data_IF_893521477606
#
_entry.id   IF_893521477606
#
_cell.length_a   1.000
_cell.length_b   1.000
_cell.length_c   1.000
_cell.angle_alpha   90.00
_cell.angle_beta   90.00
_cell.angle_gamma   90.00
#
_symmetry.space_group_name_H-M   'P 1'
#
loop_
_entity.id
_entity.type
_entity.pdbx_description
1 polymer ?
#
# COMPACT_ATOMS: atom_id res chain seq x y z
N UNK A 1 -13.52 -7.46 13.02
CA UNK A 1 -13.69 -5.99 12.72
C UNK A 1 -12.50 -5.43 12.37
N UNK A 2 -12.64 -5.04 10.37
CA UNK A 2 -11.95 -4.66 9.31
C UNK A 2 -12.11 -3.29 9.79
N UNK A 3 -11.04 -2.34 10.38
CA UNK A 3 -10.97 -1.22 10.64
C UNK A 3 -11.49 -0.15 9.97
N UNK A 4 -12.19 1.20 10.19
CA UNK A 4 -12.43 1.96 9.85
C UNK A 4 -11.07 2.56 9.34
N UNK A 5 -10.01 2.11 9.76
CA UNK A 5 -8.33 3.13 9.41
C UNK A 5 -7.77 2.72 7.66
N UNK A 6 -8.77 1.23 7.30
CA UNK A 6 -8.38 1.05 5.97
C UNK A 6 -9.60 1.47 4.91
N UNK A 7 -10.82 2.01 5.85
CA UNK A 7 -12.15 2.57 4.84
C UNK A 7 -11.47 3.58 3.82
N UNK A 8 -11.47 3.67 2.02
CA UNK A 8 -11.01 4.14 1.61
C UNK A 8 -9.27 4.42 1.60
N UNK A 9 -8.51 3.77 1.50
CA UNK A 9 -7.06 3.59 2.45
C UNK A 9 -6.47 3.96 0.74
N UNK A 10 -6.87 3.60 -0.56
CA UNK A 10 -6.50 4.26 -2.03
C UNK A 10 -6.29 5.41 -1.80
N UNK A 11 -7.55 6.11 -1.56
CA UNK A 11 -7.65 7.49 -1.69
C UNK A 11 -6.78 8.26 -0.98
N UNK A 12 -7.15 8.07 0.50
CA UNK A 12 -6.32 8.97 1.52
C UNK A 12 -5.09 8.19 2.37
N UNK A 13 -4.29 7.74 1.84
CA UNK A 13 -3.26 6.71 2.22
C UNK A 13 -2.04 7.96 2.25
N UNK A 14 -2.01 8.10 3.90
CA UNK A 14 -0.77 9.72 3.99
C UNK A 14 0.79 8.60 3.44
N UNK A 15 1.52 9.59 2.89
CA UNK A 15 3.03 8.91 2.29
C UNK A 15 4.00 9.48 3.48
N UNK A 16 4.56 9.01 4.03
CA UNK A 16 5.97 9.37 4.54
C UNK A 16 7.23 9.92 3.78
N UNK A 17 7.04 10.99 3.27
CA UNK A 17 8.42 11.51 2.55
C UNK A 17 9.62 11.43 3.48
N UNK A 18 10.55 11.18 2.60
CA UNK A 18 11.90 11.39 2.97
C UNK A 18 12.70 12.79 3.10
N UNK A 19 11.91 13.39 2.09
CA UNK A 19 12.27 14.84 2.10
C UNK A 19 12.16 15.87 3.65
N UNK A 20 13.17 16.06 3.96
CA UNK A 20 13.63 17.27 5.05
C UNK A 20 12.67 18.41 4.92
N UNK A 21 12.57 18.87 4.03
CA UNK A 21 11.96 20.22 3.41
C UNK A 21 11.05 21.10 3.15
N UNK A 22 9.92 19.87 2.64
CA UNK A 22 8.80 20.10 2.44
C UNK A 22 7.39 19.36 3.51
N UNK A 23 7.21 19.35 4.38
CA UNK A 23 6.14 18.96 5.39
C UNK A 23 6.32 17.72 5.29
N UNK A 24 7.45 16.70 5.41
CA UNK A 24 7.59 15.39 5.81
C UNK A 24 7.03 14.81 7.19
N UNK A 25 7.73 15.83 7.94
CA UNK A 25 7.21 15.55 9.51
C UNK A 25 5.59 15.43 9.77
N UNK A 26 4.76 16.10 8.70
CA UNK A 26 3.69 16.04 9.02
C UNK A 26 2.72 14.58 9.02
N UNK A 27 3.22 14.44 7.47
CA UNK A 27 2.86 12.79 6.84
C UNK A 27 3.49 11.68 7.88
N UNK A 28 4.75 11.69 8.37
CA UNK A 28 5.47 10.60 9.18
C UNK A 28 4.64 10.68 10.12
N UNK A 29 3.98 11.41 10.93
CA UNK A 29 3.72 11.53 11.95
C UNK A 29 2.12 11.04 12.08
N UNK A 30 1.19 11.18 10.97
CA UNK A 30 0.21 10.84 10.53
C UNK A 30 0.37 9.38 10.47
N UNK A 31 1.30 8.95 9.21
CA UNK A 31 1.02 7.43 9.31
C UNK A 31 2.12 6.71 11.23
N UNK A 32 2.52 7.54 11.64
CA UNK A 32 3.28 6.85 13.06
C UNK A 32 1.61 6.73 13.93
N UNK A 33 0.95 7.74 14.06
CA UNK A 33 -0.21 7.73 14.89
C UNK A 33 -1.18 6.77 14.20
N UNK A 34 -1.56 6.25 13.16
CA UNK A 34 -2.42 4.80 12.29
C UNK A 34 -1.75 3.88 12.89
N UNK A 35 -0.46 3.67 12.45
CA UNK A 35 0.30 2.88 13.30
C UNK A 35 0.08 2.22 14.91
N UNK A 36 0.07 3.55 15.62
CA UNK A 36 0.25 3.53 16.95
C UNK A 36 -1.42 2.86 17.04
N UNK A 37 -2.54 2.84 16.61
CA UNK A 37 -3.58 2.37 16.99
C UNK A 37 -3.64 0.46 16.61
N UNK A 38 -2.99 0.03 15.52
CA UNK A 38 -2.50 -1.14 15.61
C UNK A 38 -1.90 -1.89 16.94
N UNK A 39 -0.75 -1.00 17.23
CA UNK A 39 0.27 -1.66 18.04
C UNK A 39 -0.43 -1.78 19.27
N UNK A 40 -1.65 -0.43 19.76
CA UNK A 40 -2.44 -0.56 20.75
C UNK A 40 -3.04 -1.52 20.76
N UNK A 41 -3.83 -2.20 20.08
CA UNK A 41 -4.26 -3.21 20.00
C UNK A 41 -3.70 -4.39 19.57
N UNK A 42 -2.55 -4.66 19.31
CA UNK A 42 -1.97 -5.72 19.75
C UNK A 42 -1.19 -5.87 20.95
N UNK A 43 -1.11 -4.77 21.76
CA UNK A 43 -0.88 -4.81 23.33
C UNK A 43 -2.01 -5.14 24.17
N UNK A 44 -3.24 -5.00 23.67
CA UNK A 44 -4.35 -5.59 24.45
C UNK A 44 -4.63 -6.68 24.19
N UNK A 45 -4.14 -7.00 23.05
CA UNK A 45 -4.90 -8.63 22.69
C UNK A 45 -4.19 -9.41 23.05
N UNK A 46 -2.75 -9.79 23.09
CA UNK A 46 -1.64 -10.31 23.82
C UNK A 46 -0.94 -10.10 25.31
N UNK A 47 -1.94 -9.43 25.95
CA UNK A 47 -1.69 -9.05 27.53
C UNK A 47 -0.58 -8.28 27.68
N UNK A 48 0.38 -7.67 26.84
CA UNK A 48 1.54 -7.43 26.73
C UNK A 48 2.03 -5.94 26.91
N UNK A 49 2.31 -5.62 28.27
CA UNK A 49 2.28 -3.98 28.23
C UNK A 49 3.87 -3.78 28.84
N UNK A 50 4.41 -4.48 28.64
CA UNK A 50 5.74 -4.18 29.26
C UNK A 50 6.90 -3.62 28.09
N UNK A 51 7.85 -2.61 28.78
CA UNK A 51 8.56 -1.97 27.74
C UNK A 51 9.46 -2.23 26.64
N UNK A 52 9.68 -3.49 27.41
CA UNK A 52 10.66 -4.76 26.82
C UNK A 52 10.62 -5.66 25.75
N UNK A 53 9.18 -5.84 25.64
CA UNK A 53 8.35 -6.62 25.01
C UNK A 53 8.15 -6.10 23.26
N UNK A 54 8.99 -6.18 22.26
CA UNK A 54 8.48 -6.51 20.51
C UNK A 54 6.98 -6.34 20.28
N UNK A 55 6.63 -4.92 19.90
CA UNK A 55 5.57 -4.86 19.12
C UNK A 55 5.38 -5.62 17.56
N UNK A 56 6.45 -6.00 17.09
CA UNK A 56 6.75 -6.32 15.66
C UNK A 56 6.59 -7.94 16.15
N UNK A 57 7.02 -8.91 16.99
CA UNK A 57 6.82 -9.90 17.62
C UNK A 57 5.54 -10.27 18.13
N UNK A 58 4.78 -9.65 18.48
CA UNK A 58 3.25 -9.49 18.99
C UNK A 58 2.45 -9.30 17.48
N UNK A 59 3.07 -8.23 16.38
CA UNK A 59 2.32 -8.34 15.05
C UNK A 59 2.47 -9.61 14.54
N UNK A 60 3.37 -10.31 14.38
CA UNK A 60 3.89 -11.55 14.07
C UNK A 60 3.34 -12.98 14.66
N UNK A 61 2.98 -12.89 15.71
CA UNK A 61 2.49 -13.78 16.34
C UNK A 61 0.87 -13.89 16.53
N UNK A 62 0.43 -12.76 15.92
CA UNK A 62 -1.10 -12.77 15.78
C UNK A 62 -1.22 -12.28 14.42
N UNK A 63 -0.66 -13.11 13.46
CA UNK A 63 -0.64 -12.63 12.03
C UNK A 63 -0.85 -11.37 11.56
N UNK A 64 -0.62 -10.64 12.40
CA UNK A 64 -0.96 -8.89 11.69
C UNK A 64 -0.04 -8.62 10.82
N UNK A 65 -0.36 -8.40 9.75
CA UNK A 65 0.55 -7.43 8.77
C UNK A 65 0.17 -5.85 9.29
N UNK A 66 1.69 -5.17 9.13
CA UNK A 66 1.72 -3.72 9.39
C UNK A 66 0.49 -2.74 8.48
N UNK A 67 -0.31 -1.62 8.98
CA UNK A 67 -1.56 -1.20 8.14
C UNK A 67 -0.42 -0.48 6.61
N UNK A 68 1.09 -0.03 6.64
CA UNK A 68 1.14 0.62 5.79
C UNK A 68 1.74 -0.93 4.52
N UNK A 69 1.74 -1.86 5.02
CA UNK A 69 1.70 -2.99 3.48
C UNK A 69 0.13 -3.47 3.26
N UNK A 70 -0.41 -3.20 4.03
CA UNK A 70 -2.17 -3.13 4.12
C UNK A 70 -2.37 -2.18 3.12
N UNK A 71 -1.98 -1.12 3.41
CA UNK A 71 -2.17 -0.10 2.30
C UNK A 71 -1.73 -0.03 0.66
N UNK A 72 -0.91 -0.52 1.00
CA UNK A 72 -0.29 -0.63 -0.17
C UNK A 72 -0.72 -1.90 -1.21
N UNK A 73 -0.64 -2.83 -0.49
CA UNK A 73 -1.81 -4.12 -0.96
C UNK A 73 -2.87 -3.73 -1.76
N UNK A 74 -3.95 -2.91 -1.06
CA UNK A 74 -5.23 -2.37 -1.44
C UNK A 74 -4.71 -1.39 -2.62
N UNK A 75 -3.76 -0.61 -2.36
CA UNK A 75 -3.75 0.42 -4.23
C UNK A 75 -3.04 -0.62 -5.13
N UNK A 76 -2.69 -1.61 -4.97
CA UNK A 76 -2.12 -2.41 -5.86
C UNK A 76 -3.17 -2.85 -6.51
N UNK A 77 -4.04 -3.83 -5.87
CA UNK A 77 -5.54 -4.25 -5.99
C UNK A 77 -5.86 -3.47 -6.67
N UNK A 78 -6.12 -2.31 -6.27
CA UNK A 78 -7.00 -1.67 -7.18
C UNK A 78 -6.99 -1.00 -8.63
N UNK A 79 -5.35 -1.20 -8.53
CA UNK A 79 -4.65 -0.60 -9.63
C UNK A 79 -5.44 -1.96 -10.91
N UNK A 80 -5.18 -3.12 -10.03
CA UNK A 80 -5.67 -4.35 -10.73
C UNK A 80 -6.82 -4.60 -11.18
N UNK A 81 -7.84 -4.34 -10.59
CA UNK A 81 -9.26 -4.02 -10.82
C UNK A 81 -9.35 -3.57 -12.18
N UNK A 82 -8.40 -1.81 -11.82
CA UNK A 82 -8.90 -0.90 -12.56
C UNK A 82 -8.43 -1.31 -14.06
N UNK A 83 -7.01 -2.12 -14.27
CA UNK A 83 -6.53 -2.35 -15.54
C UNK A 83 -7.23 -3.70 -16.16
N UNK A 84 -8.07 -4.26 -15.40
CA UNK A 84 -8.56 -5.66 -15.93
C UNK A 84 -10.38 -5.05 -15.80
N UNK A 85 -10.75 -4.00 -16.16
CA UNK A 85 -12.23 -3.55 -16.02
C UNK A 85 -13.06 -3.48 -15.47
N UNK A 86 -12.78 -4.63 -14.01
CA UNK A 86 -13.12 -5.37 -12.87
C UNK A 86 -14.12 -4.07 -12.11
N UNK A 87 -13.74 -2.88 -12.25
CA UNK A 87 -14.16 -1.68 -11.25
C UNK A 87 -14.70 -0.58 -12.71
N UNK A 88 -16.26 0.22 -12.36
CA UNK A 88 -16.36 1.11 -13.13
C UNK A 88 -15.61 1.93 -13.13
N UNK A 89 -14.83 3.09 -13.36
CA UNK A 89 -14.50 4.23 -13.29
C UNK A 89 -13.54 4.78 -14.30
N UNK A 90 -13.37 6.38 -14.49
CA UNK A 90 -12.53 7.07 -15.36
C UNK A 90 -11.23 6.72 -15.28
N UNK A 91 -10.85 6.46 -14.62
CA UNK A 91 -9.32 6.38 -13.65
C UNK A 91 -8.79 5.53 -14.93
N UNK A 92 -9.31 3.90 -15.86
CA UNK A 92 -8.82 3.55 -17.02
C UNK A 92 -8.28 4.27 -18.14
N UNK A 93 -9.38 5.39 -17.93
CA UNK A 93 -8.50 6.42 -19.79
C UNK A 93 -7.25 7.04 -19.28
N UNK A 94 -7.18 7.58 -18.32
CA UNK A 94 -5.87 7.65 -18.00
C UNK A 94 -4.64 7.03 -17.53
N UNK A 95 -4.67 5.91 -17.79
CA UNK A 95 -3.63 4.68 -18.04
C UNK A 95 -2.98 4.29 -19.49
N UNK A 96 -1.93 5.27 -19.54
CA UNK A 96 -0.97 4.76 -20.62
C UNK A 96 -0.08 3.77 -20.43
N UNK A 97 -0.12 2.95 -21.43
CA UNK A 97 0.71 1.63 -22.65
C UNK A 97 1.92 2.23 -22.71
N UNK A 98 2.86 1.76 -22.82
CA UNK A 98 4.25 1.64 -23.45
C UNK A 98 3.65 0.67 -25.39
N UNK A 99 3.86 1.30 -26.29
CA UNK A 99 4.11 0.66 -27.20
C UNK A 99 4.66 -0.77 -27.30
N UNK A 100 5.79 -0.47 -27.24
CA UNK A 100 7.08 -1.71 -27.49
C UNK A 100 6.61 -3.07 -26.09
N UNK A 101 6.36 -2.87 -24.73
CA UNK A 101 6.19 -3.96 -23.82
C UNK A 101 5.35 -4.06 -22.91
N UNK A 102 4.01 -2.83 -23.89
CA UNK A 102 2.85 -3.17 -22.75
C UNK A 102 2.68 -2.39 -21.50
N UNK A 103 4.08 -2.36 -20.88
CA UNK A 103 4.17 -1.82 -19.26
C UNK A 103 3.30 -0.19 -19.32
N UNK A 104 2.41 -0.46 -18.11
CA UNK A 104 2.20 1.16 -17.76
C UNK A 104 3.05 2.04 -17.82
N UNK A 105 3.05 3.24 -18.02
CA UNK A 105 4.08 4.19 -18.36
C UNK A 105 3.88 5.47 -16.98
N UNK A 106 4.50 5.64 -16.31
CA UNK A 106 4.53 6.77 -15.17
C UNK A 106 4.35 7.75 -15.95
N UNK A 107 2.94 8.53 -15.20
CA UNK A 107 2.39 9.74 -15.62
C UNK A 107 3.90 10.89 -14.85
N UNK A 108 4.28 11.63 -16.37
CA UNK A 108 4.93 13.20 -15.98
C UNK A 108 4.04 13.87 -14.75
N UNK A 109 4.60 13.83 -13.72
CA UNK A 109 4.03 14.91 -12.58
C UNK A 109 5.26 16.48 -12.15
N UNK A 110 4.46 17.32 -12.43
CA UNK A 110 4.57 18.91 -12.73
C UNK A 110 4.74 19.51 -10.60
N UNK A 111 3.61 18.43 -9.69
CA UNK A 111 3.34 18.84 -8.40
C UNK A 111 3.85 17.71 -7.63
N UNK A 112 3.77 17.79 -6.37
CA UNK A 112 4.13 17.24 -5.65
C UNK A 112 2.44 16.42 -4.89
N UNK A 113 1.98 17.20 -4.80
CA UNK A 113 0.23 16.58 -4.75
C UNK A 113 0.15 15.40 -5.97
N UNK A 114 0.44 15.61 -7.52
CA UNK A 114 0.33 14.94 -8.27
C UNK A 114 0.95 13.82 -8.14
N UNK A 115 2.34 13.48 -8.16
CA UNK A 115 3.28 12.81 -8.18
C UNK A 115 2.78 11.71 -6.48
N UNK A 116 2.26 12.14 -5.27
CA UNK A 116 1.70 11.65 -4.52
C UNK A 116 0.29 11.09 -4.54
N UNK A 117 -0.27 11.44 -5.70
CA UNK A 117 -1.76 10.54 -5.74
C UNK A 117 -2.11 9.34 -6.31
N UNK A 118 -2.60 8.98 -6.12
CA UNK A 118 -3.32 7.05 -6.13
C UNK A 118 -2.43 7.05 -7.74
N UNK A 119 -2.87 7.46 -8.72
CA UNK A 119 -1.93 6.67 -9.76
C UNK A 119 -0.53 6.70 -10.32
N UNK A 120 0.08 7.91 -10.09
CA UNK A 120 1.75 8.07 -9.80
C UNK A 120 2.47 7.19 -8.93
N UNK A 121 2.21 6.89 -7.50
CA UNK A 121 2.17 6.27 -6.97
C UNK A 121 2.53 4.62 -7.00
N UNK A 122 0.82 4.50 -7.40
CA UNK A 122 0.84 2.84 -7.40
C UNK A 122 1.48 2.86 -8.58
N UNK A 123 1.43 2.99 -10.02
CA UNK A 123 2.27 3.30 -11.03
C UNK A 123 3.67 2.35 -10.93
N UNK A 124 4.41 3.18 -9.90
CA UNK A 124 5.81 3.35 -9.69
C UNK A 124 5.81 1.96 -8.89
N UNK A 125 5.25 2.09 -8.04
CA UNK A 125 5.09 -0.01 -7.51
C UNK A 125 5.15 -0.80 -8.03
N UNK A 126 4.04 -0.89 -8.92
CA UNK A 126 3.42 -1.91 -10.19
C UNK A 126 4.51 -2.18 -10.88
N UNK A 127 5.23 -1.30 -11.72
CA UNK A 127 6.31 -1.67 -12.30
C UNK A 127 7.64 -2.44 -11.70
N UNK A 128 7.42 -2.79 -10.20
CA UNK A 128 8.27 -3.05 -9.54
C UNK A 128 8.21 -4.90 -9.52
N UNK A 129 6.59 -4.95 -9.76
CA UNK A 129 5.85 -6.33 -9.55
C UNK A 129 6.71 -7.24 -10.90
N UNK A 130 6.85 -8.21 -10.83
CA UNK A 130 7.43 -9.70 -11.57
C UNK A 130 5.94 -9.64 -12.47
N UNK A 131 6.40 -9.84 -13.31
CA UNK A 131 5.37 -10.40 -14.83
C UNK A 131 4.12 -11.62 -14.77
N UNK A 132 4.84 -12.33 -13.70
CA UNK A 132 3.94 -13.46 -13.05
C UNK A 132 3.04 -12.90 -11.84
N UNK A 133 3.39 -11.74 -11.70
CA UNK A 133 2.09 -11.38 -10.50
C UNK A 133 1.40 -10.42 -11.42
N UNK A 134 1.58 -9.35 -12.03
CA UNK A 134 0.97 -8.79 -12.86
C UNK A 134 -0.13 -9.83 -13.64
N UNK A 135 0.40 -10.75 -14.25
CA UNK A 135 -0.59 -11.51 -14.97
C UNK A 135 -1.39 -12.54 -13.99
N UNK A 136 -1.66 -12.49 -13.13
CA UNK A 136 -2.84 -13.38 -11.98
C UNK A 136 -4.10 -13.57 -13.17
N UNK A 137 -4.58 -14.66 -13.17
CA UNK A 137 -5.98 -14.90 -13.61
C UNK A 137 -6.98 -14.26 -12.95
N UNK A 138 -6.85 -14.26 -11.19
CA UNK A 138 -7.54 -13.20 -10.46
C UNK A 138 -7.15 -12.66 -9.43
N UNK A 139 -7.72 -12.02 -9.32
CA UNK A 139 -8.07 -10.92 -7.91
C UNK A 139 -7.47 -11.53 -6.30
N UNK A 140 -8.00 -12.73 -6.11
CA UNK A 140 -7.36 -13.57 -5.24
C UNK A 140 -6.13 -13.52 -5.22
N UNK A 141 -6.13 -14.37 -6.52
CA UNK A 141 -4.23 -15.12 -6.78
C UNK A 141 -3.73 -14.03 -7.06
N UNK A 142 -3.56 -12.73 -7.01
CA UNK A 142 -2.85 -11.65 -7.49
C UNK A 142 -2.70 -10.88 -5.91
N UNK A 143 -3.58 -10.84 -4.99
CA UNK A 143 -3.87 -10.47 -3.51
C UNK A 143 -2.64 -11.13 -3.29
N UNK A 144 -2.62 -12.33 -2.75
CA UNK A 144 -1.89 -13.21 -2.39
C UNK A 144 -0.58 -13.26 -2.73
N UNK A 145 0.00 -12.98 -4.11
CA UNK A 145 1.22 -12.88 -4.51
C UNK A 145 1.57 -11.89 -4.20
N UNK A 146 1.16 -10.27 -4.21
CA UNK A 146 1.49 -9.38 -3.42
C UNK A 146 1.74 -9.50 -2.16
N UNK A 147 1.12 -9.93 -1.20
CA UNK A 147 1.14 -10.37 -0.22
C UNK A 147 2.31 -11.09 -0.06
N UNK A 148 2.65 -11.98 -0.44
CA UNK A 148 4.35 -13.07 -0.46
C UNK A 148 5.23 -11.95 -0.72
N UNK A 149 5.03 -11.28 -2.45
CA UNK A 149 6.18 -10.41 -2.05
C UNK A 149 6.80 -9.17 -0.85
N UNK A 150 5.61 -8.47 -0.52
CA UNK A 150 5.43 -7.59 0.06
C UNK A 150 6.38 -8.04 1.92
N UNK A 151 6.03 -9.02 2.42
CA UNK A 151 6.01 -10.39 3.48
C UNK A 151 8.12 -10.55 3.53
N UNK A 152 8.10 -10.50 1.98
CA UNK A 152 10.14 -10.87 1.78
C UNK A 152 10.52 -10.05 1.79
N UNK A 153 10.08 -8.86 1.65
CA UNK A 153 11.38 -7.74 1.64
C UNK A 153 11.22 -7.03 2.91
N UNK A 154 10.98 -6.95 3.63
CA UNK A 154 10.60 -6.91 5.31
C UNK A 154 11.41 -8.00 6.03
N UNK A 155 12.11 -9.19 5.76
CA UNK A 155 12.77 -9.68 6.31
C UNK A 155 14.03 -9.35 6.22
#
# INVERSE_FOLDING_TARGET
>A
MRPKLEYCATVWDPKATSDEFTGSMRNHRLVNQIEMVQRRAARWVTGRYNNTSSVSDMLQSLGWRSLEQRRVDARLTMLYKITHGLVSTQLKDHLKYSGRNGKLLQPQTKTDYFKFSFLPRTIKQWRSLDANVIDSQSVNIFKKRVQDITHERLI
#
